data_IF_476097884271
#
_entry.id   IF_476097884271
#
_cell.length_a   1.000
_cell.length_b   1.000
_cell.length_c   1.000
_cell.angle_alpha   90.00
_cell.angle_beta   90.00
_cell.angle_gamma   90.00
#
_symmetry.space_group_name_H-M   'P 1'
#
loop_
_entity.id
_entity.type
_entity.pdbx_description
1 polymer ?
#
# COMPACT_ATOMS: atom_id res chain seq x y z
N UNK A 1 12.31 -1.71 11.76
CA UNK A 1 11.20 -1.43 11.02
C UNK A 1 11.03 -2.33 10.14
N UNK A 2 12.28 -2.93 8.89
CA UNK A 2 11.38 -4.38 8.11
C UNK A 2 10.97 -5.38 9.11
N UNK A 3 11.28 -5.96 10.24
CA UNK A 3 10.96 -7.47 10.67
C UNK A 3 9.27 -7.42 11.37
N UNK A 4 8.68 -5.77 11.45
CA UNK A 4 7.40 -5.72 11.66
C UNK A 4 6.39 -5.55 10.46
N UNK A 5 6.65 -5.58 9.64
CA UNK A 5 6.21 -6.15 7.79
C UNK A 5 5.80 -7.41 7.56
N UNK A 6 6.55 -8.13 8.28
CA UNK A 6 6.81 -9.39 7.87
C UNK A 6 5.94 -10.08 9.10
N UNK A 7 6.13 -9.92 10.24
CA UNK A 7 5.31 -11.18 11.49
C UNK A 7 3.95 -10.35 11.39
N UNK A 8 3.63 -9.68 11.12
CA UNK A 8 2.07 -9.24 11.47
C UNK A 8 2.10 -9.16 12.89
N UNK A 9 0.78 -8.15 13.21
CA UNK A 9 0.59 -8.08 15.16
C UNK A 9 -0.87 -8.68 14.69
N UNK A 10 -1.12 -10.27 15.66
CA UNK A 10 -1.79 -10.58 15.80
C UNK A 10 -2.63 -9.87 17.27
N UNK A 11 -3.38 -8.64 16.94
CA UNK A 11 -4.08 -8.25 17.81
C UNK A 11 -5.13 -8.80 19.10
N UNK A 12 -4.76 -10.08 19.18
CA UNK A 12 -5.51 -10.66 20.26
C UNK A 12 -4.78 -11.57 21.46
N UNK A 13 -3.58 -11.27 21.72
CA UNK A 13 -2.63 -11.91 22.82
C UNK A 13 -2.51 -10.49 23.87
N UNK A 14 -3.11 -9.95 24.32
CA UNK A 14 -3.43 -9.70 26.06
C UNK A 14 -4.32 -10.55 26.63
N UNK A 15 -3.65 -11.76 27.48
CA UNK A 15 -3.72 -12.28 28.16
C UNK A 15 -2.57 -13.63 28.89
N UNK A 16 -2.12 -12.88 29.84
CA UNK A 16 -0.99 -13.45 30.14
C UNK A 16 -0.74 -15.28 30.59
N UNK A 17 -0.17 -15.77 29.62
CA UNK A 17 0.48 -17.13 29.57
C UNK A 17 1.35 -17.76 29.07
N UNK A 18 2.16 -18.03 29.70
CA UNK A 18 3.57 -18.96 29.85
C UNK A 18 3.57 -19.83 28.38
N UNK A 19 3.78 -19.06 27.31
CA UNK A 19 4.00 -20.43 26.66
C UNK A 19 5.55 -20.64 26.29
N UNK A 20 5.52 -22.29 25.86
CA UNK A 20 6.31 -23.31 25.64
C UNK A 20 7.66 -22.86 24.92
N UNK A 21 8.54 -23.07 25.35
CA UNK A 21 9.55 -22.45 23.82
C UNK A 21 9.38 -23.28 22.38
N UNK A 22 8.54 -23.95 22.25
CA UNK A 22 8.05 -24.64 21.26
C UNK A 22 6.62 -23.81 20.39
N UNK A 23 6.41 -22.92 20.78
CA UNK A 23 5.02 -22.06 20.27
C UNK A 23 5.57 -20.78 20.19
N UNK A 24 6.63 -20.85 19.32
CA UNK A 24 6.80 -19.81 18.20
C UNK A 24 6.11 -19.38 17.01
N UNK A 25 5.42 -18.31 17.04
CA UNK A 25 4.44 -18.12 15.76
C UNK A 25 4.89 -17.72 14.26
N UNK A 26 4.70 -18.50 13.65
CA UNK A 26 4.44 -19.10 12.33
C UNK A 26 5.57 -17.78 11.97
N UNK A 27 6.63 -17.72 11.38
CA UNK A 27 7.43 -16.98 11.18
C UNK A 27 7.67 -16.47 9.75
N UNK A 28 6.23 -17.16 8.96
CA UNK A 28 6.26 -16.74 7.70
C UNK A 28 5.78 -15.62 7.57
N UNK A 29 7.07 -14.98 6.18
CA UNK A 29 6.90 -13.57 6.19
C UNK A 29 5.05 -13.78 5.49
N UNK A 30 4.45 -11.95 5.99
CA UNK A 30 3.32 -12.07 5.13
C UNK A 30 3.24 -11.70 3.53
N UNK A 31 2.59 -12.49 2.95
CA UNK A 31 2.20 -12.23 1.24
C UNK A 31 1.80 -10.74 0.67
N UNK A 32 2.59 -10.04 0.84
CA UNK A 32 2.13 -8.51 0.75
C UNK A 32 2.44 -8.20 -0.34
N UNK A 33 1.35 -7.70 -1.50
CA UNK A 33 1.24 -7.29 -2.59
C UNK A 33 1.11 -6.02 -2.86
N UNK A 34 1.75 -5.01 -3.56
CA UNK A 34 1.59 -3.52 -4.18
C UNK A 34 0.01 -3.98 -4.89
N UNK A 35 -1.02 -2.66 -4.50
CA UNK A 35 -1.97 -2.35 -4.60
C UNK A 35 -1.74 -2.17 -6.47
N UNK A 36 -1.70 -1.27 -6.88
CA UNK A 36 -1.56 -0.78 -8.28
C UNK A 36 -1.15 -1.82 -9.28
N UNK A 37 0.33 -2.73 -8.73
CA UNK A 37 0.69 -3.76 -9.82
C UNK A 37 -0.03 -4.97 -9.37
N UNK A 38 -1.13 -5.32 -8.63
CA UNK A 38 -1.99 -6.69 -8.09
C UNK A 38 -2.97 -5.67 -9.22
N UNK A 39 -4.10 -4.60 -9.27
CA UNK A 39 -4.77 -4.58 -10.16
C UNK A 39 -4.20 -4.37 -11.67
N UNK A 40 -3.34 -3.60 -11.81
CA UNK A 40 -2.90 -3.71 -13.28
C UNK A 40 -1.04 -3.77 -13.27
N UNK A 41 -0.78 -2.26 -12.99
CA UNK A 41 0.86 -1.91 -13.03
C UNK A 41 0.63 -1.00 -12.42
N UNK A 42 1.93 -1.10 -12.11
CA UNK A 42 2.55 0.40 -11.03
C UNK A 42 2.64 1.37 -11.84
N UNK A 43 1.53 3.13 -11.34
CA UNK A 43 1.66 4.30 -11.81
C UNK A 43 3.18 4.38 -12.16
N UNK A 44 3.06 5.51 -13.23
CA UNK A 44 4.49 5.86 -13.97
C UNK A 44 5.03 6.75 -13.02
N UNK A 45 4.62 7.29 -11.96
CA UNK A 45 5.24 8.25 -10.91
C UNK A 45 4.07 7.95 -10.11
N UNK A 46 4.42 8.41 -8.67
CA UNK A 46 3.40 8.91 -7.51
C UNK A 46 3.90 10.01 -7.01
N UNK A 47 5.55 10.76 -7.35
CA UNK A 47 6.38 11.80 -7.00
C UNK A 47 6.69 12.67 -8.29
N UNK A 48 6.46 13.79 -8.66
CA UNK A 48 6.68 14.29 -10.01
C UNK A 48 7.33 15.77 -9.42
N UNK A 49 8.42 16.01 -9.59
CA UNK A 49 9.27 17.32 -9.50
C UNK A 49 10.07 17.02 -10.88
N UNK A 50 10.95 18.71 -10.81
CA UNK A 50 11.71 18.93 -12.34
C UNK A 50 12.93 18.25 -12.20
N UNK A 51 13.19 17.81 -11.30
CA UNK A 51 14.78 16.93 -10.76
C UNK A 51 14.26 15.56 -10.86
N UNK A 52 13.50 15.35 -10.96
CA UNK A 52 12.90 13.89 -10.20
C UNK A 52 11.13 13.23 -10.55
N UNK A 53 10.88 12.34 -11.32
CA UNK A 53 9.74 11.77 -11.11
C UNK A 53 9.70 10.09 -11.68
N UNK A 54 8.89 9.79 -10.85
CA UNK A 54 9.00 8.03 -10.59
C UNK A 54 7.84 7.69 -8.77
N UNK A 55 7.72 6.73 -9.02
CA UNK A 55 6.71 5.72 -7.94
C UNK A 55 7.18 5.31 -7.04
N UNK A 56 7.19 6.12 -5.67
CA UNK A 56 7.76 5.84 -4.12
C UNK A 56 6.62 5.82 -3.52
N UNK A 57 5.34 5.95 -3.92
CA UNK A 57 4.08 5.82 -2.54
C UNK A 57 3.70 4.40 -3.21
N UNK A 58 3.40 3.56 -2.37
CA UNK A 58 2.50 2.28 -2.85
C UNK A 58 2.09 2.01 -1.19
N UNK A 59 0.64 0.90 -1.47
CA UNK A 59 -0.46 0.87 -0.74
C UNK A 59 -0.03 -1.00 -0.70
N UNK A 60 0.02 -1.90 -0.02
CA UNK A 60 1.13 -2.57 0.36
C UNK A 60 -0.43 -3.65 1.09
N UNK A 61 -1.18 -4.68 0.43
CA UNK A 61 -2.29 -5.18 1.60
C UNK A 61 -1.75 -7.07 1.09
N UNK A 62 -2.60 -7.49 1.97
CA UNK A 62 -2.31 -9.36 1.79
C UNK A 62 -3.48 -9.86 1.43
N UNK A 63 -3.32 -10.37 0.32
CA UNK A 63 -4.27 -11.14 -0.92
C UNK A 63 -5.09 -12.19 -0.01
N UNK A 64 -5.92 -11.67 0.25
CA UNK A 64 -6.92 -12.91 1.15
C UNK A 64 -8.09 -13.06 0.27
N UNK A 65 -9.10 -13.77 1.04
CA UNK A 65 -10.28 -14.25 0.53
C UNK A 65 -11.24 -12.94 1.17
N UNK A 66 -11.11 -12.22 2.32
CA UNK A 66 -11.48 -11.21 2.63
C UNK A 66 -11.23 -9.46 2.41
N UNK A 67 -10.96 -9.77 1.57
CA UNK A 67 -10.19 -8.17 1.64
C UNK A 67 -9.82 -8.08 -0.34
N UNK A 68 -10.73 -7.55 -1.08
CA UNK A 68 -10.38 -7.46 -2.57
C UNK A 68 -10.48 -6.21 -2.99
N UNK A 69 -9.66 -5.34 -3.64
CA UNK A 69 -9.36 -4.12 -4.17
C UNK A 69 -10.82 -4.15 -5.12
N UNK A 70 -11.72 -2.87 -4.90
CA UNK A 70 -12.89 -3.42 -6.13
C UNK A 70 -12.25 -1.41 -7.04
N UNK A 71 -11.40 -1.21 -6.99
CA UNK A 71 -11.48 0.62 -7.76
C UNK A 71 -10.02 0.92 -6.91
N UNK A 72 -9.36 1.32 -7.63
CA UNK A 72 -8.41 2.42 -7.60
C UNK A 72 -8.41 3.99 -8.21
N UNK A 73 -8.07 4.93 -7.30
CA UNK A 73 -8.03 6.39 -7.65
C UNK A 73 -6.83 6.43 -9.11
N UNK A 74 -7.01 6.90 -10.02
CA UNK A 74 -6.30 7.16 -11.46
C UNK A 74 -5.52 8.13 -11.39
N UNK A 75 -4.34 8.13 -11.81
CA UNK A 75 -3.27 9.33 -11.60
C UNK A 75 -3.46 9.88 -13.00
N UNK A 76 -2.69 11.00 -13.17
CA UNK A 76 -2.64 11.53 -14.42
C UNK A 76 -1.92 10.99 -15.29
N UNK A 77 -1.51 11.35 -16.56
CA UNK A 77 -0.58 11.01 -17.50
C UNK A 77 0.74 11.63 -17.32
N UNK A 78 1.83 11.46 -17.70
CA UNK A 78 2.72 12.13 -17.34
C UNK A 78 3.00 13.75 -18.09
N UNK A 79 1.99 13.87 -19.72
CA UNK A 79 1.85 14.24 -20.41
C UNK A 79 0.82 15.50 -20.04
N UNK A 80 -0.18 15.16 -18.94
CA UNK A 80 -1.37 16.15 -18.60
C UNK A 80 -0.41 17.57 -18.05
N UNK A 81 -1.52 18.24 -18.09
CA UNK A 81 -1.55 20.01 -17.80
C UNK A 81 -1.48 20.19 -16.51
N UNK A 82 -1.82 19.35 -15.68
CA UNK A 82 -1.81 19.07 -13.89
C UNK A 82 -0.26 18.71 -13.44
N UNK A 83 0.38 18.10 -14.33
CA UNK A 83 1.91 18.02 -13.52
C UNK A 83 3.40 17.99 -14.23
N UNK A 84 2.96 18.15 -15.80
CA UNK A 84 3.88 18.78 -16.73
C UNK A 84 4.49 19.90 -16.55
N UNK A 85 4.89 20.25 -15.82
CA UNK A 85 4.91 21.87 -15.15
C UNK A 85 6.18 20.96 -13.87
N UNK A 86 5.68 20.17 -13.39
CA UNK A 86 6.48 19.75 -11.83
C UNK A 86 4.99 20.02 -10.97
N UNK A 87 5.43 19.18 -9.91
CA UNK A 87 4.78 19.62 -8.68
C UNK A 87 5.77 20.02 -7.40
N UNK A 88 5.19 20.45 -6.39
CA UNK A 88 3.64 21.48 -6.00
C UNK A 88 3.44 22.36 -7.18
N UNK A 89 2.14 22.68 -7.11
CA UNK A 89 2.11 24.08 -8.09
C UNK A 89 0.43 24.04 -7.39
N UNK A 90 -0.14 25.52 -8.56
CA UNK A 90 -1.25 26.10 -7.88
C UNK A 90 -2.48 25.03 -7.82
N UNK A 91 -2.48 23.82 -8.40
CA UNK A 91 -3.97 23.31 -8.00
C UNK A 91 -2.96 22.22 -7.31
N UNK A 92 -2.11 21.75 -6.63
CA UNK A 92 -1.70 20.56 -6.05
C UNK A 92 -0.81 21.12 -5.03
N UNK A 93 -1.13 20.43 -3.67
CA UNK A 93 -0.30 21.52 -2.58
C UNK A 93 1.04 20.90 -2.01
N UNK A 94 1.13 19.30 -2.91
CA UNK A 94 2.05 18.41 -2.75
C UNK A 94 2.80 18.26 -3.70
N UNK A 95 4.33 17.61 -3.61
CA UNK A 95 4.72 17.18 -4.60
C UNK A 95 4.62 15.74 -5.40
N UNK A 96 3.97 14.88 -4.07
CA UNK A 96 3.36 13.85 -4.62
C UNK A 96 1.63 13.57 -4.83
N UNK A 97 1.71 12.71 -5.84
CA UNK A 97 0.12 13.05 -5.99
C UNK A 97 -0.74 11.68 -5.03
N UNK A 98 -2.08 11.97 -4.77
CA UNK A 98 -2.62 10.89 -3.67
C UNK A 98 -2.75 9.59 -4.48
N UNK A 99 -2.35 8.55 -3.56
CA UNK A 99 -2.97 7.17 -4.30
C UNK A 99 -4.02 6.72 -3.42
N UNK A 100 -5.08 6.01 -4.16
CA UNK A 100 -5.72 5.05 -2.98
C UNK A 100 -6.74 4.03 -3.71
N UNK A 101 -7.72 3.63 -2.95
CA UNK A 101 -8.37 2.49 -3.67
C UNK A 101 -9.62 2.31 -2.75
N UNK A 102 -10.95 1.83 -2.86
CA UNK A 102 -12.23 0.90 -2.48
C UNK A 102 -11.58 -0.36 -2.47
N UNK A 103 -11.93 -0.82 -1.33
CA UNK A 103 -11.71 -2.39 -0.95
C UNK A 103 -13.64 -2.95 -0.58
N UNK A 104 -13.85 -4.33 -0.78
CA UNK A 104 -14.30 -4.76 -0.19
C UNK A 104 -13.73 -6.02 0.44
N UNK A 105 -14.79 -5.48 1.53
CA UNK A 105 -14.74 -6.92 2.65
C UNK A 105 -15.76 -7.52 3.20
N UNK A 106 -15.37 -8.74 2.87
CA UNK A 106 -16.09 -10.02 2.82
C UNK A 106 -15.87 -10.53 4.56
N UNK A 107 -17.48 -10.63 5.36
CA UNK A 107 -17.43 -11.11 6.31
C UNK A 107 -16.99 -12.86 6.57
N UNK A 108 -15.75 -13.01 7.38
CA UNK A 108 -15.53 -14.54 7.85
C UNK A 108 -17.08 -14.67 8.44
N UNK A 109 -17.41 -15.60 7.80
CA UNK A 109 -18.89 -16.83 8.48
C UNK A 109 -18.50 -17.67 9.54
#
# INVERSE_FOLDING_TARGET
VYQFMLSGHDATSISGQSTSPLDLPDQSPIALKSLYAFVKEEPAFTNCTPGFTGTLDYIFFADTDHLKPVSTLQLPDPESSDVVEGLPNYKHPSDHLPIGADFEISGQA
#
